data_IF_100424162572
#
_entry.id   IF_100424162572
#
_cell.length_a   1.000
_cell.length_b   1.000
_cell.length_c   1.000
_cell.angle_alpha   90.00
_cell.angle_beta   90.00
_cell.angle_gamma   90.00
#
_symmetry.space_group_name_H-M   'P 1'
#
loop_
_entity.id
_entity.type
_entity.pdbx_description
1 polymer ?
#
# COMPACT_ATOMS: atom_id res chain seq x y z
N UNK A 1 -5.44 -2.87 -19.35
CA UNK A 1 -5.22 -1.89 -18.12
C UNK A 1 -6.07 -2.29 -16.97
N UNK A 2 -5.35 -3.21 -15.64
CA UNK A 2 -5.92 -3.70 -14.94
C UNK A 2 -5.59 -2.55 -13.56
N UNK A 3 -5.89 -2.27 -12.92
CA UNK A 3 -5.55 -1.18 -11.52
C UNK A 3 -5.50 -1.99 -10.41
N UNK A 4 -5.40 -2.90 -10.53
CA UNK A 4 -4.63 -4.03 -9.91
C UNK A 4 -3.56 -3.79 -8.47
N UNK A 5 -3.93 -3.96 -7.49
CA UNK A 5 -3.16 -3.73 -6.65
C UNK A 5 -2.93 -5.15 -5.72
N UNK A 6 -1.54 -5.11 -5.29
CA UNK A 6 -1.11 -6.64 -5.35
C UNK A 6 -0.54 -6.15 -3.27
N UNK A 7 -1.34 -6.74 -2.44
CA UNK A 7 -0.91 -6.12 -1.00
C UNK A 7 0.04 -6.77 -0.59
N UNK A 8 0.85 -8.12 -1.34
CA UNK A 8 2.09 -8.82 -0.99
C UNK A 8 3.09 -8.65 -2.29
N UNK A 9 3.26 -7.59 -2.67
CA UNK A 9 4.34 -6.71 -3.88
C UNK A 9 5.14 -5.67 -2.67
N UNK A 10 6.03 -4.77 -2.87
CA UNK A 10 6.74 -4.19 -2.09
C UNK A 10 6.12 -2.80 -2.33
N UNK A 11 6.13 -1.80 -1.35
CA UNK A 11 5.39 -0.39 -1.25
C UNK A 11 5.57 0.01 -2.27
N UNK A 12 6.59 0.17 -2.55
CA UNK A 12 7.65 1.16 -3.24
C UNK A 12 7.49 0.48 -4.87
N UNK A 13 7.19 -0.50 -5.42
CA UNK A 13 6.45 -0.97 -6.67
C UNK A 13 5.39 -0.36 -7.24
N UNK A 14 4.33 -0.87 -6.02
CA UNK A 14 2.60 -0.24 -6.05
C UNK A 14 2.99 0.99 -6.47
N UNK A 15 3.73 2.18 -5.30
CA UNK A 15 3.94 3.32 -5.50
C UNK A 15 4.63 3.63 -7.00
N UNK A 16 5.16 3.12 -7.11
CA UNK A 16 6.09 3.06 -9.00
C UNK A 16 5.28 3.24 -9.73
N UNK A 17 4.10 2.28 -9.96
CA UNK A 17 2.91 2.20 -10.73
C UNK A 17 1.81 3.13 -10.90
N UNK A 18 1.55 2.96 -9.44
CA UNK A 18 0.28 3.60 -9.18
C UNK A 18 1.05 5.13 -8.14
N UNK A 19 1.30 6.40 -8.94
CA UNK A 19 1.90 7.23 -7.83
C UNK A 19 0.82 8.23 -6.79
N UNK A 20 -0.39 7.95 -7.51
CA UNK A 20 -1.13 8.28 -6.78
C UNK A 20 -1.90 7.44 -5.39
N UNK A 21 -1.55 6.12 -5.49
CA UNK A 21 -1.91 5.66 -4.49
C UNK A 21 -1.04 5.98 -2.96
N UNK A 22 -0.41 6.66 -3.35
CA UNK A 22 0.62 7.13 -1.89
C UNK A 22 0.12 8.02 -1.15
N UNK A 23 -0.58 8.88 -1.97
CA UNK A 23 -1.76 9.85 -1.24
C UNK A 23 -2.80 9.49 -0.18
N UNK A 24 -3.26 8.20 -0.88
CA UNK A 24 -4.53 7.24 -0.08
C UNK A 24 -3.84 6.79 0.95
N UNK A 25 -2.33 6.04 0.85
CA UNK A 25 -1.77 5.40 2.31
C UNK A 25 -1.75 6.38 2.81
N UNK A 26 -0.75 7.40 2.70
CA UNK A 26 -0.55 8.38 3.70
C UNK A 26 -1.44 8.90 4.40
N UNK A 27 -2.79 9.33 3.71
CA UNK A 27 -3.63 9.97 4.16
C UNK A 27 -4.44 8.83 5.42
N UNK A 28 -4.37 7.82 5.21
CA UNK A 28 -5.19 6.36 5.92
C UNK A 28 -4.53 6.35 6.93
N UNK A 29 -2.90 6.77 6.77
CA UNK A 29 -2.13 6.68 8.41
C UNK A 29 -0.74 5.85 7.98
N UNK A 30 -0.09 5.32 6.61
CA UNK A 30 0.76 5.07 6.38
C UNK A 30 1.78 6.39 6.14
N UNK A 31 2.03 7.00 7.02
CA UNK A 31 2.79 8.60 7.29
C UNK A 31 4.30 8.21 7.10
N UNK A 32 4.79 7.02 7.05
CA UNK A 32 6.31 7.10 6.89
C UNK A 32 6.32 6.80 5.36
N UNK A 33 5.68 6.83 4.84
CA UNK A 33 5.60 6.75 2.93
C UNK A 33 5.58 7.85 2.78
N UNK A 34 5.39 9.48 2.87
CA UNK A 34 5.71 10.35 2.52
C UNK A 34 7.00 10.76 2.28
N UNK A 35 7.99 9.92 3.39
CA UNK A 35 9.07 10.16 3.34
C UNK A 35 9.97 9.40 2.36
N UNK A 36 10.44 9.83 0.90
CA UNK A 36 10.71 9.33 -0.05
C UNK A 36 11.95 8.27 0.61
N UNK A 37 12.87 8.92 1.54
CA UNK A 37 14.13 8.36 1.58
C UNK A 37 13.68 6.86 2.64
N UNK A 38 12.52 6.52 3.34
CA UNK A 38 12.19 5.62 3.79
C UNK A 38 11.31 4.63 2.84
N UNK A 39 10.92 5.51 1.88
CA UNK A 39 9.78 4.50 0.79
C UNK A 39 11.13 3.99 -0.16
N UNK A 40 12.16 4.28 -0.35
CA UNK A 40 13.34 4.20 -1.29
C UNK A 40 14.27 3.05 -0.40
N UNK A 41 13.84 2.56 1.02
CA UNK A 41 14.57 2.07 1.81
C UNK A 41 13.85 1.00 2.53
N UNK A 42 12.62 1.22 3.47
CA UNK A 42 12.10 -0.13 3.98
C UNK A 42 10.92 -0.76 2.52
N UNK A 43 10.50 0.43 2.20
CA UNK A 43 9.63 0.29 1.15
C UNK A 43 9.51 -0.18 -0.01
N UNK A 44 11.22 -0.42 -0.26
CA UNK A 44 11.71 -1.56 -1.52
C UNK A 44 11.56 -2.98 -0.89
N UNK A 45 11.55 -3.44 0.38
CA UNK A 45 11.74 -4.82 0.92
C UNK A 45 10.35 -5.40 1.64
N UNK A 46 9.37 -4.09 1.81
CA UNK A 46 8.39 -4.21 2.82
C UNK A 46 7.41 -4.12 1.92
N UNK A 47 6.27 -5.23 2.31
CA UNK A 47 5.20 -5.20 1.37
C UNK A 47 3.87 -4.29 2.30
N UNK A 48 2.96 -4.28 1.18
CA UNK A 48 2.36 -2.98 2.35
C UNK A 48 1.25 -3.69 2.90
N UNK A 49 0.97 -5.11 3.16
CA UNK A 49 0.68 -5.62 4.25
C UNK A 49 1.78 -5.74 5.20
N UNK A 50 2.32 -6.36 5.29
CA UNK A 50 3.43 -6.05 6.29
C UNK A 50 3.65 -4.43 7.14
N UNK A 51 3.73 -3.67 6.23
CA UNK A 51 4.05 -2.01 6.33
C UNK A 51 2.34 -1.84 7.08
N UNK A 52 1.37 -2.18 6.82
CA UNK A 52 0.04 -2.22 7.72
C UNK A 52 0.21 -2.55 8.76
N UNK A 53 0.61 -3.75 9.52
CA UNK A 53 0.79 -4.55 10.45
C UNK A 53 1.45 -3.30 11.26
N UNK A 54 3.13 -3.06 10.71
CA UNK A 54 3.61 -2.31 11.44
C UNK A 54 3.84 -0.75 11.84
N UNK A 55 2.61 0.11 11.33
CA UNK A 55 1.45 0.65 11.58
C UNK A 55 0.52 1.20 12.55
N UNK A 56 -0.14 -0.39 12.55
CA UNK A 56 -0.91 -1.16 13.52
C UNK A 56 -2.39 -0.57 12.46
N UNK A 57 -2.43 -0.53 11.41
CA UNK A 57 -3.35 -0.04 10.25
C UNK A 57 -4.25 -1.66 9.98
N UNK A 58 -5.47 -1.79 9.83
CA UNK A 58 -6.09 -2.75 9.33
C UNK A 58 -5.85 -3.06 7.85
N UNK A 59 -5.29 -3.98 7.57
CA UNK A 59 -5.61 -4.43 6.10
C UNK A 59 -6.68 -4.33 5.07
N UNK A 60 -7.75 -4.58 5.81
CA UNK A 60 -9.30 -4.93 5.63
C UNK A 60 -9.74 -2.71 5.32
N UNK A 61 -8.88 -2.33 6.10
CA UNK A 61 -9.19 -0.38 5.66
C UNK A 61 -8.43 -0.08 4.53
N UNK A 62 -7.29 -0.50 4.48
CA UNK A 62 -6.21 -0.56 3.07
C UNK A 62 -7.29 -1.30 2.01
N UNK A 63 -7.38 -2.48 2.34
CA UNK A 63 -8.48 -2.75 1.02
C UNK A 63 -9.53 -2.24 0.57
N UNK A 64 -10.38 -1.46 1.63
CA UNK A 64 -11.99 -1.02 1.64
C UNK A 64 -11.10 0.21 0.34
N UNK A 65 -10.14 1.33 1.21
CA UNK A 65 -10.26 2.22 0.77
C UNK A 65 -9.59 2.30 -0.58
N UNK A 66 -8.85 1.16 -1.13
CA UNK A 66 -8.26 1.25 -2.66
C UNK A 66 -9.25 0.71 -3.60
N UNK A 67 -10.00 -0.02 -2.75
CA UNK A 67 -11.31 -0.67 -3.63
C UNK A 67 -12.27 0.87 -3.81
N UNK A 68 -12.73 1.53 -3.05
CA UNK A 68 -13.45 2.58 -2.79
C UNK A 68 -12.52 3.66 -3.91
N UNK A 69 -11.08 4.03 -3.98
CA UNK A 69 -10.58 5.00 -5.27
C UNK A 69 -10.75 4.37 -6.27
N UNK A 70 -11.30 2.83 -6.62
CA UNK A 70 -11.64 1.92 -7.79
C UNK A 70 -10.42 1.52 -8.25
N UNK A 71 -9.46 0.56 -7.29
CA UNK A 71 -8.27 -0.36 -7.83
C UNK A 71 -9.15 -1.87 -7.33
N UNK A 72 -8.56 -2.53 -8.19
CA UNK A 72 -8.82 -4.12 -7.51
C UNK A 72 -7.62 -4.53 -6.70
N UNK A 73 -7.85 -5.14 -5.44
CA UNK A 73 -6.73 -5.42 -4.38
C UNK A 73 -6.94 -6.88 -4.66
N UNK A 74 -5.89 -7.86 -4.25
CA UNK A 74 -5.24 -9.08 -4.61
C UNK A 74 -4.31 -8.98 -3.53
N UNK A 75 -3.87 -10.66 -2.71
CA UNK A 75 -2.99 -11.00 -2.13
C UNK A 75 -2.94 -10.34 -0.67
N UNK A 76 -4.64 -9.96 -0.17
CA UNK A 76 -5.01 -9.73 0.96
C UNK A 76 -4.91 -10.84 2.17
N UNK A 77 -5.27 -11.00 3.22
CA UNK A 77 -5.19 -11.68 4.28
C UNK A 77 -6.56 -13.11 4.11
N UNK A 78 -7.35 -12.87 3.33
CA UNK A 78 -8.08 -13.78 2.96
C UNK A 78 -7.57 -15.15 2.08
N UNK A 79 -6.98 -15.44 2.17
CA UNK A 79 -6.00 -16.89 1.53
C UNK A 79 -6.44 -17.99 2.11
#
# INVERSE_FOLDING_TARGET
>A
MTNTIDLAKPVAEIIQEHPEVKEILVGLGLKPLANPAMLHTVGKVTSLKAGAKLTGISLEDIERTLIFHGYDVIGGDHD
#
